data_IF_551695036094
#
_entry.id   IF_551695036094
#
_cell.length_a   1.000
_cell.length_b   1.000
_cell.length_c   1.000
_cell.angle_alpha   90.00
_cell.angle_beta   90.00
_cell.angle_gamma   90.00
#
_symmetry.space_group_name_H-M   'P 1'
#
loop_
_entity.id
_entity.type
_entity.pdbx_description
1 polymer ?
#
# COMPACT_ATOMS: atom_id res chain seq x y z
N UNK A 1 5.03 19.00 -37.76
CA UNK A 1 5.23 20.39 -36.70
C UNK A 1 4.08 19.85 -35.85
N UNK A 2 4.62 19.79 -34.61
CA UNK A 2 3.69 19.89 -33.31
C UNK A 2 2.75 21.10 -32.96
N UNK A 3 1.17 20.46 -33.10
CA UNK A 3 0.32 21.47 -32.85
C UNK A 3 -0.29 21.63 -31.40
N UNK A 4 -0.77 22.83 -30.75
CA UNK A 4 -1.30 22.54 -29.46
C UNK A 4 -1.95 21.40 -29.04
N UNK A 5 -3.14 20.92 -30.22
CA UNK A 5 -3.66 19.54 -29.43
C UNK A 5 -2.80 18.33 -29.26
N UNK A 6 -2.42 18.27 -30.05
CA UNK A 6 -1.38 17.00 -30.60
C UNK A 6 -0.38 17.17 -28.64
N UNK A 7 0.22 18.47 -28.61
CA UNK A 7 0.60 18.56 -27.52
C UNK A 7 0.04 17.87 -26.54
N UNK A 8 -0.93 18.86 -26.18
CA UNK A 8 -1.77 18.36 -24.81
C UNK A 8 -1.91 16.94 -24.82
N UNK A 9 -2.68 16.40 -26.02
CA UNK A 9 -3.34 15.29 -25.95
C UNK A 9 -2.12 13.85 -25.26
N UNK A 10 -0.66 14.42 -25.62
CA UNK A 10 0.01 13.34 -25.61
C UNK A 10 0.71 13.43 -24.45
N UNK A 11 0.24 14.90 -23.81
CA UNK A 11 1.00 15.29 -22.37
C UNK A 11 -0.33 14.32 -21.64
N UNK A 12 -1.54 14.52 -21.44
CA UNK A 12 -2.51 14.06 -20.91
C UNK A 12 -2.03 12.29 -21.40
N UNK A 13 -1.74 11.63 -22.35
CA UNK A 13 -1.66 10.38 -22.45
C UNK A 13 -0.77 10.14 -21.29
N UNK A 14 0.57 10.38 -21.41
CA UNK A 14 1.79 10.24 -20.94
C UNK A 14 1.08 10.72 -18.88
N UNK A 15 0.64 11.31 -18.26
CA UNK A 15 0.04 11.83 -17.44
C UNK A 15 -0.98 10.59 -16.81
N UNK A 16 -2.00 9.96 -17.90
CA UNK A 16 -2.68 8.73 -17.69
C UNK A 16 -2.17 7.64 -17.66
N UNK A 17 -1.15 7.30 -18.43
CA UNK A 17 0.07 5.80 -18.27
C UNK A 17 0.80 5.79 -17.18
N UNK A 18 1.00 6.99 -16.64
CA UNK A 18 1.33 7.21 -15.03
C UNK A 18 0.89 7.13 -13.80
N UNK A 19 -0.69 7.41 -13.88
CA UNK A 19 -1.34 7.12 -12.99
C UNK A 19 -2.79 6.20 -12.78
N UNK A 20 -2.79 5.31 -14.36
CA UNK A 20 -3.04 4.28 -14.32
C UNK A 20 -2.71 2.64 -13.26
N UNK A 21 -1.69 2.85 -12.59
CA UNK A 21 -1.61 1.80 -11.85
C UNK A 21 -2.04 1.15 -10.66
N UNK A 22 -3.20 0.02 -10.97
CA UNK A 22 -3.95 -0.45 -9.94
C UNK A 22 -3.16 0.00 -8.22
N UNK A 23 -3.13 0.62 -7.69
CA UNK A 23 -3.06 0.86 -6.11
C UNK A 23 -3.63 -0.38 -5.17
N UNK A 24 -3.73 -1.52 -5.65
CA UNK A 24 -4.02 -2.76 -4.56
C UNK A 24 -3.49 -2.48 -3.24
N UNK A 25 -4.33 -2.88 -2.33
CA UNK A 25 -3.90 -2.96 -1.26
C UNK A 25 -2.78 -4.20 -0.92
N UNK A 26 -2.00 -3.96 -0.65
CA UNK A 26 -0.73 -4.90 -0.08
C UNK A 26 -1.07 -5.53 1.04
N UNK A 27 -0.60 -7.36 1.18
CA UNK A 27 -0.80 -8.48 1.84
C UNK A 27 -0.27 -7.85 3.10
N UNK A 28 -0.89 -7.64 3.94
CA UNK A 28 -0.77 -6.97 5.53
C UNK A 28 0.48 -9.17 5.81
N UNK A 29 1.38 -8.62 5.89
CA UNK A 29 2.36 -9.65 6.32
C UNK A 29 1.56 -10.01 8.16
N UNK A 30 1.25 -10.80 8.54
CA UNK A 30 1.03 -11.33 9.78
C UNK A 30 2.07 -11.16 11.19
N UNK A 31 1.91 -10.43 12.03
CA UNK A 31 3.04 -9.68 12.98
C UNK A 31 2.88 -11.39 13.91
N UNK A 32 4.16 -12.31 14.28
CA UNK A 32 4.61 -12.79 15.35
C UNK A 32 4.79 -11.94 16.12
N UNK A 33 4.33 -11.97 17.30
CA UNK A 33 4.48 -11.72 18.57
C UNK A 33 5.46 -12.38 19.53
N UNK A 34 6.57 -12.33 19.94
CA UNK A 34 7.51 -13.13 21.12
C UNK A 34 7.15 -12.21 22.53
N UNK A 35 6.10 -13.39 23.32
CA UNK A 35 5.58 -12.37 24.34
C UNK A 35 6.53 -13.06 25.55
N UNK A 36 7.73 -12.73 26.34
CA UNK A 36 8.37 -13.49 27.60
C UNK A 36 7.29 -13.52 28.96
N UNK A 37 6.30 -14.37 28.75
CA UNK A 37 5.03 -14.39 29.87
C UNK A 37 4.83 -16.14 29.37
N UNK A 38 4.24 -16.74 30.12
CA UNK A 38 3.71 -18.22 30.55
C UNK A 38 2.53 -17.66 29.58
N UNK A 39 2.03 -18.94 29.18
CA UNK A 39 0.09 -18.61 29.02
C UNK A 39 -0.39 -18.64 29.77
N UNK A 40 -1.80 -17.23 29.56
CA UNK A 40 -2.48 -17.25 30.16
C UNK A 40 -2.13 -16.04 31.27
N UNK A 41 -0.66 -16.35 31.53
CA UNK A 41 -0.62 -14.71 32.61
C UNK A 41 -1.39 -12.90 32.04
N UNK A 42 -1.28 -12.16 33.06
CA UNK A 42 -1.56 -11.01 32.73
C UNK A 42 -0.70 -10.30 31.68
N UNK A 43 0.41 -10.43 31.75
CA UNK A 43 1.13 -9.80 30.17
C UNK A 43 1.04 -10.95 29.18
N UNK A 44 0.25 -12.16 29.47
CA UNK A 44 0.36 -12.86 27.83
C UNK A 44 -1.20 -12.21 27.54
N UNK A 45 -2.35 -11.90 28.78
CA UNK A 45 -3.65 -10.75 27.59
C UNK A 45 -3.24 -9.75 27.24
N UNK A 46 -2.24 -8.93 27.96
CA UNK A 46 -2.18 -7.67 27.22
C UNK A 46 -1.09 -7.79 25.65
N UNK A 47 -0.83 -9.10 25.64
CA UNK A 47 0.05 -9.09 24.21
C UNK A 47 -1.11 -9.57 23.32
N UNK A 48 -2.28 -9.95 23.60
CA UNK A 48 -3.21 -10.23 22.94
C UNK A 48 -4.39 -9.01 22.38
N UNK A 49 -4.25 -8.33 22.88
CA UNK A 49 -5.32 -7.01 23.14
C UNK A 49 -4.51 -5.79 22.64
#
# INVERSE_FOLDING_TARGET
MLNRRRFLTSTAAGIAALHFTPAFAQDAPQLQIFVPAAPGGGWDQTART
#
